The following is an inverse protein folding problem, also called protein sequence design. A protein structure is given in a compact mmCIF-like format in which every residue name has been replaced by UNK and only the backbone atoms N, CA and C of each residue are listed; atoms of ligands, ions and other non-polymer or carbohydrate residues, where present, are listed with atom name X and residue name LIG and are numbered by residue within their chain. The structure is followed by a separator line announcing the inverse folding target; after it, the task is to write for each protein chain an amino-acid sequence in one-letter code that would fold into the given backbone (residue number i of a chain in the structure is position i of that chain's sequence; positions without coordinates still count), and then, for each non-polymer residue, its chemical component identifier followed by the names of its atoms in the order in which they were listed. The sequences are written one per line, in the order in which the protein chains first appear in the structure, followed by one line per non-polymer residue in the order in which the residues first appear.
data_IF_271572070226
#
_entry.id   IF_271572070226
#
_cell.length_a   1.000
_cell.length_b   1.000
_cell.length_c   1.000
_cell.angle_alpha   90.00
_cell.angle_beta   90.00
_cell.angle_gamma   90.00
#
_symmetry.space_group_name_H-M   'P 1'
#
loop_
_entity.id
_entity.type
_entity.pdbx_description
1 polymer ?
#
# COMPACT_ATOMS: atom_id res chain seq x y z
N UNK A 1 25.79 11.60 18.24
CA UNK A 1 24.64 10.45 17.54
C UNK A 1 24.22 11.28 16.16
N UNK A 2 24.73 10.47 15.11
CA UNK A 2 24.70 10.72 13.75
C UNK A 2 22.91 11.12 13.56
N UNK A 3 22.54 12.13 13.25
CA UNK A 3 20.98 11.89 12.71
C UNK A 3 21.11 11.17 11.88
N UNK A 4 19.50 10.20 12.05
CA UNK A 4 19.48 9.35 11.29
C UNK A 4 18.75 10.03 9.80
N UNK A 5 18.93 10.34 8.75
CA UNK A 5 18.34 10.85 7.66
C UNK A 5 16.88 9.77 6.90
N UNK A 6 15.84 10.35 6.72
CA UNK A 6 15.13 9.92 6.21
C UNK A 6 14.80 10.02 5.04
N UNK A 7 14.62 9.23 4.15
CA UNK A 7 14.46 9.39 2.21
C UNK A 7 13.01 8.36 1.95
N UNK A 8 12.23 9.45 1.40
CA UNK A 8 10.92 8.78 0.70
C UNK A 8 11.60 7.36 -0.22
N UNK A 9 11.68 6.02 -0.29
CA UNK A 9 11.29 5.12 -0.72
C UNK A 9 10.04 4.39 -1.96
N UNK A 10 9.01 5.31 -1.34
CA UNK A 10 7.86 4.57 -2.13
C UNK A 10 6.96 5.61 -1.94
N UNK A 11 6.33 6.31 -2.77
CA UNK A 11 4.94 6.98 -2.99
C UNK A 11 4.35 6.59 -3.52
N UNK A 12 2.82 6.73 -3.21
CA UNK A 12 1.66 6.56 -3.38
C UNK A 12 1.24 7.37 -3.60
N UNK A 13 1.03 8.45 -5.65
CA UNK A 13 0.57 9.02 -5.70
C UNK A 13 -1.20 9.15 -6.36
N UNK A 14 -2.33 9.66 -5.98
CA UNK A 14 -2.94 9.64 -6.48
C UNK A 14 -3.00 11.06 -7.94
N UNK A 15 -3.29 10.55 -8.73
CA UNK A 15 -3.06 11.10 -10.00
C UNK A 15 -4.45 11.64 -10.81
N UNK A 16 -5.08 11.04 -9.98
CA UNK A 16 -6.95 11.33 -10.15
C UNK A 16 -7.62 10.60 -9.13
N UNK A 17 -8.88 11.33 -9.28
CA UNK A 17 -10.03 10.71 -8.54
C UNK A 17 -11.32 10.16 -9.50
N UNK A 18 -11.01 10.35 -10.58
CA UNK A 18 -11.70 9.31 -11.43
C UNK A 18 -11.32 8.22 -11.95
N UNK A 19 -12.90 6.91 -11.86
CA UNK A 19 -12.67 6.21 -12.15
C UNK A 19 -14.03 5.67 -12.66
N UNK A 20 -13.75 4.32 -13.07
CA UNK A 20 -14.52 3.89 -14.07
C UNK A 20 -15.31 2.48 -13.17
N UNK A 21 -15.26 2.51 -11.97
CA UNK A 21 -15.77 0.79 -10.95
C UNK A 21 -16.12 1.93 -9.92
N UNK A 22 -16.85 1.28 -9.26
CA UNK A 22 -17.53 1.10 -7.95
C UNK A 22 -17.67 0.65 -6.86
N UNK A 23 -16.45 0.19 -6.69
CA UNK A 23 -16.52 -1.01 -5.69
C UNK A 23 -16.74 -0.24 -4.28
N UNK A 24 -16.96 -1.30 -3.69
CA UNK A 24 -17.29 -1.52 -2.14
C UNK A 24 -16.43 -0.97 -1.27
N UNK A 25 -15.19 -1.17 -1.17
CA UNK A 25 -14.41 -0.71 -0.58
C UNK A 25 -13.10 0.51 -0.83
N UNK A 26 -13.83 0.99 -1.85
CA UNK A 26 -12.80 2.25 -2.22
C UNK A 26 -12.29 3.39 -1.23
N UNK A 27 -10.77 3.37 -0.99
CA UNK A 27 -9.93 4.38 -0.42
C UNK A 27 -10.46 5.77 -0.33
N UNK A 28 -10.57 6.00 -1.98
CA UNK A 28 -10.93 7.05 -2.81
C UNK A 28 -11.78 7.77 -2.81
N UNK A 29 -13.17 6.81 -2.37
CA UNK A 29 -14.51 7.12 -2.94
C UNK A 29 -14.88 7.74 -4.40
N UNK A 30 -13.64 7.19 -4.76
CA UNK A 30 -13.90 7.79 -6.42
C UNK A 30 -15.11 7.74 -6.92
N UNK A 31 -15.44 7.96 -8.03
CA UNK A 31 -16.64 8.34 -9.16
C UNK A 31 -16.22 8.86 -10.43
N UNK A 32 -17.22 8.20 -11.72
CA UNK A 32 -17.33 8.50 -13.02
C UNK A 32 -17.04 9.74 -13.46
N UNK A 33 -16.44 11.23 -12.92
CA UNK A 33 -16.66 12.31 -12.71
C UNK A 33 -15.30 12.62 -13.29
N UNK A 34 -14.99 14.13 -14.06
CA UNK A 34 -13.64 14.83 -13.75
C UNK A 34 -13.61 15.75 -12.25
N UNK A 35 -12.91 16.01 -11.97
CA UNK A 35 -12.54 16.46 -10.82
C UNK A 35 -11.76 17.92 -11.21
N UNK A 36 -12.29 19.12 -10.59
CA UNK A 36 -11.35 20.38 -11.19
C UNK A 36 -10.13 20.42 -10.40
N UNK A 37 -9.81 20.48 -9.47
CA UNK A 37 -8.77 20.76 -8.37
C UNK A 37 -7.46 19.71 -8.71
N UNK A 38 -7.55 19.00 -9.73
CA UNK A 38 -6.34 17.84 -9.58
C UNK A 38 -5.51 18.55 -10.66
N UNK A 39 -4.60 18.04 -10.60
CA UNK A 39 -3.17 18.77 -11.03
C UNK A 39 -2.98 18.53 -12.56
N UNK A 40 -2.90 19.50 -12.66
CA UNK A 40 -2.08 19.71 -14.64
C UNK A 40 -1.17 19.05 -15.02
N UNK A 41 -0.59 18.79 -16.33
CA UNK A 41 0.73 18.11 -16.63
C UNK A 41 1.65 18.75 -15.90
N UNK A 42 1.69 20.24 -15.99
CA UNK A 42 3.07 21.14 -15.39
C UNK A 42 3.02 21.12 -13.97
N UNK A 43 1.70 20.94 -13.35
CA UNK A 43 2.12 20.68 -11.95
C UNK A 43 2.95 19.37 -11.46
N UNK A 44 2.49 18.20 -12.32
CA UNK A 44 2.92 16.69 -11.94
C UNK A 44 4.47 17.02 -12.55
N UNK A 45 4.87 17.54 -13.37
CA UNK A 45 6.62 17.93 -13.71
C UNK A 45 6.96 18.66 -12.88
N UNK A 46 6.62 19.66 -12.10
CA UNK A 46 7.42 20.21 -11.15
C UNK A 46 7.65 19.75 -9.67
N UNK A 47 6.37 19.06 -9.81
CA UNK A 47 6.36 17.88 -8.42
C UNK A 47 7.50 16.43 -8.95
N UNK A 48 7.33 15.94 -9.85
CA UNK A 48 8.34 14.92 -10.07
C UNK A 48 9.61 16.09 -10.46
N UNK A 49 9.88 16.82 -10.61
CA UNK A 49 11.34 17.93 -10.45
C UNK A 49 11.57 17.43 -8.91
N UNK A 50 11.10 18.36 -8.29
CA UNK A 50 11.37 18.34 -6.46
C UNK A 50 11.40 17.03 -6.20
N UNK A 51 10.67 16.29 -6.41
CA UNK A 51 11.16 15.13 -5.52
C UNK A 51 12.53 14.39 -6.48
N UNK A 52 12.29 14.47 -7.92
CA UNK A 52 13.67 13.94 -7.81
C UNK A 52 15.01 14.24 -7.64
N UNK A 53 14.95 15.44 -7.22
CA UNK A 53 16.17 16.21 -7.16
C UNK A 53 16.89 15.87 -5.76
N UNK A 54 16.21 15.21 -5.02
CA UNK A 54 16.60 14.81 -3.50
C UNK A 54 16.61 13.47 -3.30
N UNK A 55 15.52 12.75 -3.61
CA UNK A 55 15.20 10.96 -3.46
C UNK A 55 15.24 10.57 -4.83
N UNK A 56 15.08 9.21 -4.78
CA UNK A 56 14.76 8.42 -6.25
C UNK A 56 13.61 7.17 -5.33
N UNK A 57 12.52 7.83 -5.24
CA UNK A 57 11.92 6.70 -4.63
C UNK A 57 11.15 6.03 -5.52
N UNK A 58 10.27 4.61 -5.85
CA UNK A 58 9.00 3.88 -6.88
C UNK A 58 8.24 5.12 -6.83
N UNK A 59 7.66 5.42 -7.37
CA UNK A 59 6.43 6.20 -7.61
C UNK A 59 5.35 4.84 -8.15
N UNK A 60 4.02 5.21 -7.04
CA UNK A 60 3.10 4.30 -7.71
C UNK A 60 1.70 5.27 -8.15
N UNK A 61 1.78 5.23 -9.26
CA UNK A 61 0.27 6.13 -9.90
C UNK A 61 -0.19 5.54 -9.79
N UNK A 62 -1.45 5.95 -8.84
CA UNK A 62 -3.06 5.53 -8.58
C UNK A 62 -4.15 6.74 -8.73
N UNK A 63 -4.96 6.28 -7.78
CA UNK A 63 -6.10 7.18 -7.90
C UNK A 63 -7.43 6.59 -7.66
N UNK A 64 -8.09 7.02 -8.48
CA UNK A 64 -9.32 6.23 -8.71
C UNK A 64 -9.09 4.94 -9.69
N UNK A 65 -9.08 5.58 -11.29
CA UNK A 65 -8.17 4.93 -12.04
C UNK A 65 -7.44 5.49 -13.10
N UNK A 66 -6.06 5.33 -12.64
CA UNK A 66 -5.21 6.59 -13.44
C UNK A 66 -4.89 6.46 -14.98
N UNK A 67 -5.28 5.57 -15.90
CA UNK A 67 -5.80 4.91 -16.98
C UNK A 67 -6.96 6.36 -18.14
N UNK A 68 -7.26 6.80 -16.71
CA UNK A 68 -8.52 8.12 -17.30
C UNK A 68 -8.13 9.33 -17.53
N UNK A 69 -6.64 9.55 -16.94
CA UNK A 69 -6.14 10.66 -17.21
C UNK A 69 -5.03 10.70 -18.94
N UNK A 70 -5.67 11.56 -19.72
CA UNK A 70 -5.54 11.69 -21.48
C UNK A 70 -3.51 11.86 -21.07
N UNK A 71 -2.93 12.80 -20.62
CA UNK A 71 -1.60 12.84 -20.08
C UNK A 71 -1.13 11.70 -19.15
N UNK A 72 -1.49 10.31 -19.03
CA UNK A 72 -0.72 9.78 -18.22
C UNK A 72 0.59 9.11 -18.23
N UNK A 73 0.92 8.75 -19.51
CA UNK A 73 2.04 8.51 -20.19
C UNK A 73 2.64 9.45 -19.81
N UNK A 74 2.36 10.57 -20.64
CA UNK A 74 3.47 11.86 -20.58
C UNK A 74 4.16 12.15 -19.01
N UNK A 75 3.22 11.70 -18.08
CA UNK A 75 3.64 11.66 -16.76
C UNK A 75 4.69 11.13 -16.69
N UNK A 76 4.44 9.82 -16.76
CA UNK A 76 5.03 8.36 -16.71
C UNK A 76 6.25 8.68 -17.49
N UNK A 77 6.63 8.94 -17.96
CA UNK A 77 7.64 9.15 -19.35
C UNK A 77 8.39 10.01 -18.63
N UNK A 78 8.74 11.65 -18.58
CA UNK A 78 8.78 12.72 -17.45
C UNK A 78 9.51 12.14 -16.49
N UNK A 79 8.64 11.30 -15.34
CA UNK A 79 9.02 10.67 -14.06
C UNK A 79 10.33 9.41 -14.57
N UNK A 80 10.26 8.52 -15.36
CA UNK A 80 11.16 7.92 -15.92
C UNK A 80 12.70 8.32 -16.31
N UNK A 81 12.58 9.46 -17.18
CA UNK A 81 13.40 10.12 -18.08
C UNK A 81 14.22 11.03 -16.36
N UNK A 82 13.69 11.72 -15.45
CA UNK A 82 14.02 11.86 -13.99
C UNK A 82 14.88 10.85 -13.15
N UNK A 83 14.56 10.01 -13.56
CA UNK A 83 15.46 8.75 -13.23
C UNK A 83 14.75 8.13 -11.75
N UNK A 84 13.11 8.38 -11.98
CA UNK A 84 12.57 7.41 -11.10
C UNK A 84 11.99 6.20 -11.16
N UNK A 85 11.74 5.03 -10.57
CA UNK A 85 11.37 4.15 -10.91
C UNK A 85 9.26 4.09 -11.27
N UNK A 86 9.13 4.05 -11.76
CA UNK A 86 7.33 4.01 -11.95
C UNK A 86 6.67 3.02 -12.14
N UNK A 87 6.01 2.79 -11.45
CA UNK A 87 4.79 1.80 -11.69
C UNK A 87 3.47 2.29 -11.67
N UNK A 88 2.42 1.35 -12.07
CA UNK A 88 0.96 1.66 -12.09
C UNK A 88 0.50 0.93 -11.22
N UNK A 89 -1.21 1.46 -10.43
CA UNK A 89 -2.25 0.52 -9.96
C UNK A 89 -3.68 0.66 -11.07
N UNK A 90 -3.47 -0.01 -12.36
CA UNK A 90 -5.12 0.08 -13.01
C UNK A 90 -5.26 -0.60 -12.25
N UNK A 91 -7.22 -0.45 -12.79
CA UNK A 91 -8.59 -1.51 -12.08
C UNK A 91 -8.30 -2.62 -12.96
N UNK A 92 -7.99 -2.52 -14.60
CA UNK A 92 -7.50 -3.68 -15.46
C UNK A 92 -8.56 -3.48 -16.46
N UNK A 93 -9.33 -2.56 -16.33
CA UNK A 93 -10.44 -1.97 -18.00
C UNK A 93 -9.65 -1.81 -18.83
N UNK A 94 -8.90 -0.81 -18.58
CA UNK A 94 -7.73 -0.35 -19.96
C UNK A 94 -6.69 -0.55 -20.00
N UNK A 95 -6.28 -1.73 -19.65
CA UNK A 95 -4.79 -2.78 -19.78
C UNK A 95 -5.18 -3.28 -20.74
N UNK A 96 -5.65 -3.36 -21.84
CA UNK A 96 -5.05 -3.71 -23.14
C UNK A 96 -4.16 -4.28 -23.87
N UNK A 97 -3.69 -5.19 -24.78
CA UNK A 97 -2.51 -5.16 -25.15
C UNK A 97 -1.41 -3.99 -26.07
N UNK A 98 -1.78 -2.76 -26.16
CA UNK A 98 -1.81 -1.52 -26.73
C UNK A 98 -1.44 -1.25 -25.65
N UNK A 99 -2.33 -0.48 -24.95
CA UNK A 99 -2.10 0.40 -23.53
C UNK A 99 -0.46 -0.25 -22.50
N UNK A 100 -0.68 -1.90 -22.74
CA UNK A 100 0.59 -2.18 -21.43
C UNK A 100 1.68 -2.15 -22.32
N UNK A 101 1.59 -2.21 -23.75
CA UNK A 101 3.16 -1.90 -24.63
C UNK A 101 3.38 -0.36 -24.44
N UNK A 102 2.37 0.64 -24.54
CA UNK A 102 2.49 2.42 -24.23
C UNK A 102 3.00 2.12 -22.99
N UNK A 103 2.26 1.78 -21.84
CA UNK A 103 3.08 1.77 -20.43
C UNK A 103 4.51 1.27 -20.35
N UNK A 104 5.34 -0.12 -21.06
CA UNK A 104 6.59 -0.26 -21.22
C UNK A 104 7.11 0.63 -21.68
N UNK A 105 7.20 1.12 -22.96
CA UNK A 105 7.50 2.24 -23.61
C UNK A 105 7.47 3.67 -22.89
N UNK A 106 6.87 4.18 -21.95
CA UNK A 106 6.82 5.06 -21.15
C UNK A 106 7.24 5.03 -19.78
N UNK A 107 7.90 3.77 -19.78
CA UNK A 107 8.59 3.59 -18.36
C UNK A 107 8.10 2.46 -17.35
N UNK A 108 7.31 2.18 -17.25
CA UNK A 108 6.42 1.32 -15.97
C UNK A 108 7.03 0.05 -16.08
N UNK A 109 7.32 -0.16 -14.54
CA UNK A 109 8.25 -1.27 -14.34
C UNK A 109 7.13 -2.41 -13.88
N UNK A 110 6.11 -2.49 -13.49
CA UNK A 110 5.08 -2.92 -13.53
C UNK A 110 3.86 -2.74 -12.70
N UNK A 111 2.20 -3.00 -12.75
CA UNK A 111 1.62 -2.79 -12.76
C UNK A 111 1.07 -3.47 -11.41
N UNK A 112 0.12 -3.53 -10.52
CA UNK A 112 -1.01 -4.25 -9.88
C UNK A 112 -2.34 -3.70 -10.20
N UNK A 113 -2.80 -5.49 -10.40
CA UNK A 113 -4.12 -5.54 -10.87
C UNK A 113 -4.65 -5.81 -9.39
N UNK A 114 -5.80 -5.79 -9.29
CA UNK A 114 -6.91 -6.06 -8.33
C UNK A 114 -7.84 -7.11 -8.36
N UNK A 115 -7.74 -8.27 -7.68
CA UNK A 115 -8.08 -9.45 -7.52
C UNK A 115 -8.99 -9.84 -6.10
N UNK A 116 -10.34 -9.39 -5.79
CA UNK A 116 -10.77 -9.52 -4.83
C UNK A 116 -11.59 -10.93 -4.44
N UNK A 117 -11.82 -12.02 -5.50
CA UNK A 117 -12.57 -13.11 -5.26
C UNK A 117 -12.13 -14.12 -6.30
N UNK A 118 -12.03 -15.04 -6.23
CA UNK A 118 -11.66 -16.63 -6.49
C UNK A 118 -12.91 -17.03 -7.94
N UNK A 119 -14.04 -16.30 -7.68
CA UNK A 119 -15.08 -16.56 -8.69
C UNK A 119 -15.42 -15.06 -9.49
N UNK A 120 -16.21 -15.28 -10.39
CA UNK A 120 -16.98 -14.03 -10.89
C UNK A 120 -17.85 -13.52 -10.07
N UNK A 121 -18.53 -14.12 -9.62
CA UNK A 121 -19.79 -13.79 -8.61
C UNK A 121 -19.22 -12.68 -6.75
N UNK A 122 -18.26 -13.49 -7.21
CA UNK A 122 -17.62 -12.77 -6.05
C UNK A 122 -16.62 -11.62 -5.91
N UNK A 123 -15.68 -11.31 -6.79
CA UNK A 123 -15.40 -10.35 -7.48
C UNK A 123 -16.20 -9.11 -7.95
N UNK A 124 -17.11 -9.76 -8.83
CA UNK A 124 -17.88 -9.04 -9.81
C UNK A 124 -18.77 -7.56 -8.53
N UNK A 125 -19.39 -8.67 -7.69
CA UNK A 125 -20.35 -8.35 -7.08
C UNK A 125 -19.52 -7.31 -5.94
N UNK A 126 -18.32 -7.69 -5.64
CA UNK A 126 -17.50 -6.35 -4.50
C UNK A 126 -17.11 -5.42 -5.26
N UNK A 127 -16.78 -5.11 -6.65
CA UNK A 127 -16.11 -4.15 -7.60
C UNK A 127 -17.85 -3.43 -8.08
N UNK A 128 -18.82 -3.97 -8.27
CA UNK A 128 -19.98 -3.38 -8.37
C UNK A 128 -19.77 -3.28 -9.94
N UNK A 129 -19.05 -4.10 -10.59
CA UNK A 129 -19.27 -4.41 -12.32
C UNK A 129 -19.55 -5.46 -12.45
N UNK A 130 -20.39 -6.17 -13.49
CA UNK A 130 -20.68 -7.25 -13.84
C UNK A 130 -19.39 -7.28 -15.36
N UNK A 131 -18.89 -8.66 -15.22
CA UNK A 131 -17.44 -8.74 -16.02
C UNK A 131 -15.84 -8.17 -15.77
N UNK A 132 -16.12 -7.68 -14.34
CA UNK A 132 -14.77 -7.19 -13.50
C UNK A 132 -14.13 -8.25 -13.46
N UNK A 133 -13.94 -9.19 -13.04
CA UNK A 133 -13.58 -10.68 -12.34
C UNK A 133 -12.53 -10.69 -14.07
N UNK A 134 -13.16 -11.16 -15.71
CA UNK A 134 -13.20 -11.29 -16.60
C UNK A 134 -12.37 -10.35 -17.13
N UNK A 135 -12.28 -8.91 -17.21
CA UNK A 135 -11.70 -7.89 -17.44
C UNK A 135 -10.28 -7.87 -16.67
N UNK A 136 -10.27 -7.93 -15.84
CA UNK A 136 -8.73 -8.51 -14.48
C UNK A 136 -7.86 -9.64 -14.96
N UNK A 137 -8.86 -10.60 -15.26
CA UNK A 137 -7.68 -12.14 -16.27
C UNK A 137 -7.88 -11.80 -17.79
N UNK A 138 -8.35 -10.64 -18.31
CA UNK A 138 -7.22 -10.30 -19.81
C UNK A 138 -6.52 -9.87 -19.75
N UNK A 139 -6.41 -8.70 -18.60
CA UNK A 139 -5.37 -7.60 -18.21
C UNK A 139 -4.09 -8.14 -17.55
N UNK A 140 -4.36 -9.17 -17.01
CA UNK A 140 -3.03 -9.77 -16.65
C UNK A 140 -2.51 -10.52 -18.11
N UNK A 141 -3.08 -11.51 -18.98
CA UNK A 141 -3.39 -11.79 -20.00
C UNK A 141 -2.37 -10.86 -21.06
N UNK A 142 -3.14 -9.19 -21.26
CA UNK A 142 -2.83 -9.16 -21.96
C UNK A 142 -0.62 -8.25 -21.51
N UNK A 143 -0.70 -8.09 -20.07
CA UNK A 143 0.12 -7.69 -19.62
C UNK A 143 1.51 -8.46 -19.78
N UNK A 144 1.33 -9.63 -19.52
CA UNK A 144 1.91 -11.10 -20.29
C UNK A 144 2.47 -11.10 -21.35
N UNK A 145 1.45 -10.92 -22.50
CA UNK A 145 1.44 -10.80 -23.88
C UNK A 145 2.92 -9.53 -24.02
N UNK A 146 2.54 -8.17 -23.62
CA UNK A 146 3.55 -7.20 -23.93
C UNK A 146 4.43 -7.50 -23.12
N UNK A 147 4.73 -8.40 -22.13
CA UNK A 147 6.27 -8.42 -21.23
C UNK A 147 6.18 -7.14 -20.09
N UNK A 148 5.02 -7.00 -19.45
CA UNK A 148 4.83 -6.06 -18.66
C UNK A 148 4.69 -6.96 -17.16
N UNK A 149 5.63 -6.68 -16.10
CA UNK A 149 5.39 -7.75 -14.75
C UNK A 149 3.55 -6.99 -14.43
N UNK A 150 3.12 -7.72 -13.23
CA UNK A 150 2.10 -7.85 -12.96
C UNK A 150 2.29 -8.15 -11.58
N UNK A 151 1.69 -7.65 -10.55
CA UNK A 151 1.49 -8.43 -9.14
C UNK A 151 -0.23 -8.35 -8.85
N UNK A 152 -0.44 -9.00 -8.38
CA UNK A 152 -2.11 -9.19 -7.73
C UNK A 152 -2.46 -8.74 -6.35
N UNK A 153 -3.07 -7.16 -5.76
CA UNK A 153 -3.54 -7.19 -4.98
C UNK A 153 -5.38 -7.68 -4.47
N UNK A 154 -5.04 -7.81 -3.16
CA UNK A 154 -6.37 -8.61 -2.80
C UNK A 154 -6.76 -7.90 -1.44
N UNK A 155 -8.07 -7.12 -1.22
CA UNK A 155 -8.67 -6.65 -0.01
C UNK A 155 -9.04 -7.78 0.70
N UNK A 156 -8.47 -8.26 2.06
CA UNK A 156 -9.31 -9.30 2.60
C UNK A 156 -10.03 -8.75 3.75
N UNK A 157 -11.18 -9.60 3.74
CA UNK A 157 -12.48 -9.18 4.11
C UNK A 157 -13.83 -10.55 4.14
N UNK A 158 -14.65 -9.94 5.23
CA UNK A 158 -15.22 -11.49 5.42
C UNK A 158 -16.07 -12.40 4.33
N UNK A 159 -16.25 -11.86 3.22
CA UNK A 159 -16.50 -11.85 2.05
C UNK A 159 -15.72 -12.80 0.90
N UNK A 160 -14.33 -12.95 1.20
CA UNK A 160 -12.89 -13.64 0.71
C UNK A 160 -12.11 -14.10 1.68
N UNK A 161 -12.05 -13.65 2.66
CA UNK A 161 -11.07 -14.36 3.64
C UNK A 161 -10.74 -16.19 3.38
N UNK A 162 -12.13 -17.09 3.10
CA UNK A 162 -12.25 -18.44 3.09
C UNK A 162 -11.77 -18.65 1.45
N UNK A 163 -11.50 -17.58 0.69
CA UNK A 163 -11.02 -17.40 -0.87
C UNK A 163 -9.37 -17.72 -0.70
N UNK A 164 -8.74 -16.95 -0.36
CA UNK A 164 -7.10 -16.85 0.02
C UNK A 164 -6.21 -17.77 -0.94
N UNK A 165 -6.52 -18.95 -0.67
CA UNK A 165 -6.39 -19.97 -1.42
C UNK A 165 -5.77 -20.04 -2.36
N UNK A 166 -7.37 -19.72 -3.22
CA UNK A 166 -7.90 -19.69 -4.63
C UNK A 166 -7.30 -18.43 -5.55
N UNK A 167 -7.21 -17.34 -4.77
CA UNK A 167 -7.25 -16.35 -5.32
C UNK A 167 -5.66 -16.00 -5.40
N UNK A 168 -4.87 -16.86 -4.34
CA UNK A 168 -3.40 -17.25 -4.74
C UNK A 168 -2.73 -18.40 -5.73
N UNK A 169 -3.90 -19.44 -5.80
CA UNK A 169 -3.54 -20.21 -6.77
C UNK A 169 -4.01 -19.81 -7.79
N UNK A 170 -4.53 -18.69 -8.23
CA UNK A 170 -4.93 -17.99 -9.52
C UNK A 170 -3.91 -16.75 -9.93
N UNK A 171 -3.28 -16.22 -8.74
CA UNK A 171 -2.47 -14.84 -9.21
C UNK A 171 -1.44 -15.88 -9.62
N UNK A 172 -1.14 -17.22 -9.17
CA UNK A 172 0.17 -18.01 -9.70
C UNK A 172 -0.30 -18.60 -11.08
N UNK A 173 -1.51 -19.14 -11.14
CA UNK A 173 -1.66 -19.60 -12.54
C UNK A 173 -1.86 -18.26 -13.68
N UNK A 174 -1.87 -17.09 -13.43
CA UNK A 174 -1.75 -15.91 -14.17
C UNK A 174 -0.56 -15.72 -14.34
N UNK A 175 0.53 -15.86 -13.86
CA UNK A 175 1.78 -15.67 -14.09
C UNK A 175 2.43 -14.11 -13.26
N UNK A 176 1.44 -14.00 -12.03
CA UNK A 176 1.93 -12.72 -11.17
C UNK A 176 3.15 -12.74 -10.76
N UNK A 177 4.32 -11.89 -10.65
CA UNK A 177 5.34 -11.81 -10.05
C UNK A 177 5.31 -11.70 -8.44
N UNK A 178 4.19 -10.85 -7.70
CA UNK A 178 3.59 -11.06 -6.34
C UNK A 178 2.66 -11.18 -5.84
N UNK A 179 2.27 -11.66 -4.75
CA UNK A 179 1.01 -11.73 -4.60
C UNK A 179 0.78 -10.58 -3.10
N UNK A 180 -0.21 -9.67 -3.16
CA UNK A 180 0.06 -8.80 -2.23
C UNK A 180 -1.74 -8.15 -1.56
N UNK A 181 -1.95 -9.67 -0.69
CA UNK A 181 -3.04 -9.44 0.86
C UNK A 181 -3.22 -8.04 1.12
N UNK A 182 -3.98 -7.20 0.92
CA UNK A 182 -4.16 -5.98 1.64
C UNK A 182 -5.39 -6.22 2.99
N UNK A 183 -4.66 -6.32 4.42
CA UNK A 183 -6.01 -6.37 5.32
C UNK A 183 -6.66 -5.35 5.16
N UNK A 184 -8.31 -4.99 5.34
CA UNK A 184 -9.18 -3.85 5.27
C UNK A 184 -8.49 -2.94 6.61
N UNK A 185 -8.60 -1.65 5.62
CA UNK A 185 -8.56 -0.54 6.98
C UNK A 185 -10.03 0.37 6.29
N UNK A 186 -10.93 0.54 7.45
CA UNK A 186 -11.90 1.25 6.95
C UNK A 186 -11.79 2.82 6.66
N UNK A 187 -11.54 3.23 5.63
CA UNK A 187 -12.00 4.62 4.97
C UNK A 187 -12.23 4.86 4.04
N UNK A 188 -12.46 5.82 3.22
CA UNK A 188 -13.45 6.33 2.11
C UNK A 188 -14.62 5.47 2.23
N UNK A 189 -15.22 5.06 1.43
CA UNK A 189 -16.62 4.08 1.12
C UNK A 189 -16.47 2.85 2.10
N UNK A 190 -15.73 2.46 2.30
CA UNK A 190 -14.89 0.96 3.52
C UNK A 190 -15.57 1.44 5.14
N UNK A 191 -15.43 3.07 5.33
CA UNK A 191 -16.25 3.70 6.45
C UNK A 191 -17.08 2.67 7.30
N UNK A 192 -17.90 2.30 6.45
CA UNK A 192 -19.26 1.75 7.14
C UNK A 192 -19.76 0.52 6.44
N UNK A 193 -18.51 -0.50 6.74
CA UNK A 193 -18.35 -1.43 6.13
C UNK A 193 -17.69 -2.31 7.42
N UNK A 194 -17.86 -2.01 8.43
CA UNK A 194 -17.67 -2.54 9.89
C UNK A 194 -17.74 -4.36 10.00
N UNK A 195 -18.65 -4.64 9.77
CA UNK A 195 -19.83 -6.12 9.23
C UNK A 195 -18.66 -6.49 8.37
N UNK A 196 -17.95 -5.64 7.34
CA UNK A 196 -17.43 -7.19 6.41
C UNK A 196 -15.67 -7.06 6.75
N UNK A 197 -15.53 -6.31 8.12
CA UNK A 197 -14.01 -6.63 8.98
C UNK A 197 -14.02 -7.77 9.25
N UNK A 198 -13.42 -8.97 9.06
CA UNK A 198 -12.43 -10.00 9.64
C UNK A 198 -11.89 -9.89 11.39
N UNK A 199 -12.70 -10.68 12.30
CA UNK A 199 -11.91 -11.06 13.78
C UNK A 199 -10.55 -10.48 13.70
N UNK A 200 -10.00 -9.70 14.90
CA UNK A 200 -8.26 -9.96 15.19
C UNK A 200 -8.00 -11.26 15.25
N UNK A 201 -8.80 -12.16 15.80
CA UNK A 201 -7.92 -13.41 15.86
C UNK A 201 -8.47 -14.47 14.53
N UNK A 202 -8.98 -13.72 13.37
CA UNK A 202 -8.75 -14.37 11.57
C UNK A 202 -7.98 -13.72 11.37
N UNK A 203 -7.94 -11.99 11.42
CA UNK A 203 -6.42 -11.48 10.88
C UNK A 203 -4.99 -11.86 11.09
N UNK A 204 -4.76 -12.29 12.60
CA UNK A 204 -3.72 -13.39 12.86
C UNK A 204 -3.46 -14.66 12.47
N UNK A 205 -4.73 -15.54 12.08
CA UNK A 205 -4.44 -16.43 10.99
C UNK A 205 -4.41 -16.32 9.86
N UNK A 206 -5.27 -14.83 9.11
CA UNK A 206 -4.57 -15.09 7.93
C UNK A 206 -2.67 -14.79 7.89
N UNK A 207 -2.58 -13.83 8.68
CA UNK A 207 -1.03 -13.48 8.82
C UNK A 207 -0.06 -14.75 8.89
N UNK A 208 -0.42 -15.62 9.74
CA UNK A 208 -0.04 -17.05 10.03
C UNK A 208 0.19 -17.46 8.70
N UNK A 209 -0.74 -17.94 7.92
CA UNK A 209 -0.90 -18.16 6.69
C UNK A 209 -0.37 -17.81 5.49
N UNK A 210 -0.14 -16.34 5.80
CA UNK A 210 1.01 -15.50 4.52
C UNK A 210 2.37 -16.41 5.10
N UNK A 211 2.99 -15.94 6.42
CA UNK A 211 4.20 -16.51 6.94
C UNK A 211 4.31 -17.73 6.31
N UNK A 212 3.66 -19.28 6.20
CA UNK A 212 3.65 -20.63 6.19
C UNK A 212 3.26 -20.89 4.46
N UNK A 213 3.18 -19.63 3.78
CA UNK A 213 2.89 -19.85 2.45
C UNK A 213 4.30 -18.96 1.32
N UNK A 214 4.63 -18.44 1.95
CA UNK A 214 5.54 -17.49 1.64
C UNK A 214 6.90 -17.87 0.70
N UNK A 215 7.12 -19.48 1.39
CA UNK A 215 8.30 -19.95 0.25
C UNK A 215 7.60 -20.96 -0.61
N UNK A 216 6.05 -21.21 -0.72
CA UNK A 216 5.58 -22.80 -1.38
C UNK A 216 5.77 -22.59 -3.10
N UNK A 217 5.84 -20.78 -3.24
CA UNK A 217 5.82 -20.96 -4.96
C UNK A 217 7.03 -19.76 -4.89
N UNK A 218 7.74 -18.96 -6.27
CA UNK A 218 8.44 -18.02 -6.97
C UNK A 218 7.15 -17.21 -6.77
N UNK A 219 5.81 -16.82 -6.32
CA UNK A 219 5.34 -15.74 -5.76
C UNK A 219 5.95 -15.42 -4.78
N UNK A 220 6.44 -13.54 -4.80
CA UNK A 220 6.39 -12.93 -3.87
C UNK A 220 5.36 -12.63 -2.98
N UNK A 221 4.87 -13.25 -1.66
CA UNK A 221 4.08 -13.25 -1.21
C UNK A 221 4.06 -11.76 0.25
N UNK A 222 3.23 -10.65 -0.48
CA UNK A 222 4.17 -9.30 0.59
C UNK A 222 2.64 -8.55 1.60
N UNK A 223 2.07 -8.75 2.86
CA UNK A 223 0.83 -8.55 3.52
C UNK A 223 0.90 -6.68 3.38
N UNK A 224 -0.11 -6.21 2.93
CA UNK A 224 -0.25 -4.73 2.94
C UNK A 224 -1.17 -4.32 3.83
N UNK A 225 -0.86 -3.42 4.67
CA UNK A 225 -1.66 -2.54 6.05
C UNK A 225 -1.33 -4.09 7.05
N UNK A 226 -0.72 -4.79 7.48
CA UNK A 226 -0.52 -5.62 8.25
C UNK A 226 0.86 -5.39 9.05
N UNK A 227 0.96 -4.28 9.62
CA UNK A 227 2.57 -4.74 10.34
C UNK A 227 2.57 -5.92 10.98
N UNK A 228 1.45 -6.42 11.78
CA UNK A 228 2.05 -7.07 13.03
C UNK A 228 2.40 -8.74 12.11
N UNK A 229 2.31 -8.62 10.68
CA UNK A 229 3.04 -10.14 9.79
C UNK A 229 4.78 -9.91 10.16
N UNK A 230 5.42 -8.35 10.43
CA UNK A 230 6.89 -8.80 10.76
C UNK A 230 6.77 -9.09 12.33
N UNK A 231 5.68 -9.19 13.32
CA UNK A 231 5.92 -9.54 14.97
C UNK A 231 5.90 -11.03 14.19
N UNK A 232 4.89 -11.75 13.86
CA UNK A 232 4.45 -13.00 13.59
C UNK A 232 6.27 -13.99 13.18
N UNK A 233 6.51 -13.04 11.88
CA UNK A 233 7.57 -13.73 10.93
C UNK A 233 8.98 -13.37 11.87
N UNK A 234 9.22 -12.65 13.09
CA UNK A 234 10.04 -12.24 14.39
C UNK A 234 9.87 -13.57 15.29
N UNK A 235 8.54 -13.98 15.33
CA UNK A 235 8.56 -14.70 16.29
C UNK A 235 8.33 -16.19 16.00
N UNK A 236 7.98 -16.75 14.69
CA UNK A 236 8.21 -18.27 13.84
C UNK A 236 9.69 -18.02 13.77
N UNK A 237 10.86 -17.23 13.50
CA UNK A 237 11.95 -17.20 12.95
C UNK A 237 12.82 -18.00 14.40
N UNK A 238 12.46 -16.95 15.47
CA UNK A 238 13.08 -17.21 17.23
C UNK A 238 12.12 -18.81 17.09
N UNK A 239 11.22 -19.20 17.12
CA UNK A 239 10.89 -20.71 17.33
C UNK A 239 11.39 -22.11 16.37
N UNK A 240 12.12 -21.71 15.43
CA UNK A 240 12.93 -22.51 14.85
C UNK A 240 13.95 -22.40 15.08
N UNK A 241 14.76 -21.35 15.83
CA UNK A 241 16.29 -21.07 16.56
C UNK A 241 16.87 -20.48 15.33
N UNK A 242 16.15 -19.74 14.67
CA UNK A 242 17.10 -18.88 13.59
C UNK A 242 17.14 -17.32 13.94
N UNK A 243 18.38 -16.92 13.17
CA UNK A 243 18.12 -15.48 13.85
C UNK A 243 18.20 -14.47 12.64
N UNK A 244 17.31 -13.76 12.29
CA UNK A 244 16.63 -12.69 10.93
C UNK A 244 17.73 -12.42 10.90
N UNK A 245 18.85 -12.04 9.93
CA UNK A 245 19.80 -11.50 9.00
C UNK A 245 19.51 -11.05 7.51
N UNK A 246 20.22 -10.12 7.15
CA UNK A 246 20.01 -9.73 5.40
C UNK A 246 20.65 -11.22 5.12
N UNK A 247 21.54 -11.54 5.57
CA UNK A 247 22.10 -12.75 4.49
C UNK A 247 21.09 -13.86 4.62
N UNK A 248 20.24 -14.04 5.57
CA UNK A 248 19.28 -15.10 5.88
C UNK A 248 18.24 -15.45 5.24
N UNK A 249 17.74 -13.66 5.22
CA UNK A 249 16.38 -13.32 5.21
C UNK A 249 16.42 -12.26 3.77
N UNK A 250 17.39 -11.59 3.40
CA UNK A 250 17.34 -10.46 2.57
C UNK A 250 16.53 -9.35 2.62
N UNK A 251 15.68 -8.96 1.78
CA UNK A 251 14.89 -7.49 2.17
C UNK A 251 14.19 -7.92 3.35
N UNK A 252 13.38 -8.56 3.49
CA UNK A 252 12.36 -9.12 4.50
C UNK A 252 12.89 -8.50 5.92
N UNK A 253 14.39 -9.23 6.26
CA UNK A 253 15.17 -8.68 7.13
C UNK A 253 15.03 -7.44 7.78
N UNK A 254 15.13 -6.70 6.68
CA UNK A 254 15.07 -5.03 6.68
C UNK A 254 13.60 -4.70 6.80
N UNK A 255 12.34 -5.10 6.12
CA UNK A 255 11.09 -4.24 6.45
C UNK A 255 10.96 -4.45 7.38
N UNK A 256 10.27 -2.69 7.68
CA UNK A 256 9.26 -2.95 8.85
C UNK A 256 7.76 -2.73 8.44
N UNK A 257 7.07 -2.50 9.52
CA UNK A 257 5.94 -3.32 9.51
C UNK A 257 5.36 -1.62 8.93
N UNK A 258 4.94 -0.73 9.73
CA UNK A 258 4.52 0.56 9.16
C UNK A 258 5.41 1.68 8.20
N UNK A 259 5.79 1.94 7.04
CA UNK A 259 6.60 2.63 6.45
C UNK A 259 6.27 4.02 6.54
N UNK A 260 4.80 4.29 6.84
CA UNK A 260 4.59 6.31 6.59
C UNK A 260 5.18 6.71 7.43
N UNK A 261 6.04 8.04 6.88
CA UNK A 261 6.53 8.97 7.03
C UNK A 261 7.76 8.33 7.29
N UNK A 262 8.16 7.58 7.28
CA UNK A 262 9.24 6.98 7.24
C UNK A 262 10.41 6.85 5.92
N UNK A 263 9.74 6.26 5.16
CA UNK A 263 10.02 6.10 3.98
C UNK A 263 8.88 5.80 2.61
N UNK A 264 7.90 5.60 3.47
CA UNK A 264 6.85 5.89 2.38
C UNK A 264 6.03 7.18 2.69
N UNK A 265 5.16 7.60 1.60
CA UNK A 265 4.07 9.00 1.91
C UNK A 265 3.55 8.88 0.99
N UNK A 266 1.89 9.74 0.71
CA UNK A 266 0.99 9.35 0.06
C UNK A 266 0.95 10.87 -0.34
N UNK A 267 0.62 10.95 -1.64
CA UNK A 267 0.31 12.41 -2.52
C UNK A 267 -1.30 12.52 -3.06
N UNK A 268 -1.97 13.40 -2.58
CA UNK A 268 -3.58 13.07 -3.10
C UNK A 268 -3.76 13.73 -4.84
N UNK A 269 -4.91 13.60 -5.11
CA UNK A 269 -5.04 14.20 -6.53
C UNK A 269 -5.20 15.77 -6.70
N UNK A 270 -5.35 16.51 -5.48
CA UNK A 270 -5.05 18.11 -5.07
C UNK A 270 -3.75 18.29 -4.41
N UNK A 271 -3.09 17.53 -4.00
CA UNK A 271 -1.27 18.02 -3.51
C UNK A 271 -1.18 18.05 -2.30
N UNK A 272 -2.44 17.29 -1.51
CA UNK A 272 -1.96 17.11 -0.33
C UNK A 272 -1.47 15.61 0.15
N UNK A 273 -0.58 16.23 1.12
CA UNK A 273 0.86 15.14 1.05
C UNK A 273 0.22 14.34 2.97
N UNK A 274 -0.11 12.64 3.05
CA UNK A 274 -0.33 12.27 3.63
C UNK A 274 0.83 11.35 4.30
N UNK A 275 0.48 10.14 5.70
CA UNK A 275 1.54 9.32 5.84
C UNK A 275 1.26 7.52 5.25
N UNK A 276 -0.24 7.90 5.09
CA UNK A 276 -0.49 6.72 3.38
C UNK A 276 -1.72 7.54 2.86
N UNK A 277 -2.54 6.72 2.16
CA UNK A 277 -3.62 6.93 1.43
C UNK A 277 -5.33 6.17 2.56
N UNK A 278 -4.61 5.86 3.60
CA UNK A 278 -5.59 4.95 3.96
C UNK A 278 -6.05 6.50 5.96
N UNK A 279 -5.01 6.83 5.76
CA UNK A 279 -5.26 8.16 6.81
C UNK A 279 -5.00 9.22 6.47
N UNK A 280 -6.33 9.55 6.82
CA UNK A 280 -6.23 10.92 6.39
C UNK A 280 -6.18 12.08 7.09
N UNK A 281 -4.96 12.51 7.71
CA UNK A 281 -3.93 13.36 8.37
C UNK A 281 -3.28 14.30 7.50
N UNK A 282 -3.91 15.25 6.86
CA UNK A 282 -2.75 16.28 6.36
C UNK A 282 -1.19 16.23 6.81
N UNK A 283 -0.33 16.21 6.39
CA UNK A 283 1.22 16.11 6.57
C UNK A 283 1.56 17.56 6.06
N UNK A 284 0.99 18.13 4.75
CA UNK A 284 0.90 19.12 3.77
C UNK A 284 0.83 19.20 3.10
N UNK A 285 0.50 20.47 2.03
CA UNK A 285 0.35 20.40 0.86
C UNK A 285 1.57 21.06 0.01
N UNK A 286 1.41 20.33 -1.19
CA UNK A 286 2.43 20.75 -1.88
C UNK A 286 2.37 21.88 -2.90
N UNK A 287 1.16 22.35 -3.09
CA UNK A 287 0.54 23.63 -3.73
C UNK A 287 0.91 24.71 -2.99
N UNK A 288 0.68 25.01 -1.68
CA UNK A 288 0.79 25.95 -0.66
C UNK A 288 2.56 26.01 -0.71
N UNK A 289 3.10 25.09 -0.93
CA UNK A 289 4.80 24.91 -0.80
C UNK A 289 5.35 24.96 -1.58
N UNK A 290 4.85 25.58 -2.88
CA UNK A 290 5.07 25.55 -4.28
C UNK A 290 5.53 24.75 -5.09
N UNK A 291 5.25 23.63 -4.53
CA UNK A 291 6.05 21.89 -5.32
C UNK A 291 7.18 21.45 -4.31
N UNK A 292 7.22 22.19 -2.55
CA UNK A 292 8.44 21.48 -2.36
C UNK A 292 7.61 20.60 -1.04
N UNK A 293 8.16 19.54 -1.69
CA UNK A 293 7.39 18.06 -1.52
C UNK A 293 8.64 17.78 -0.05
N UNK A 294 10.36 18.09 -0.98
CA UNK A 294 11.22 17.81 0.43
C UNK A 294 10.88 18.42 1.89
N UNK A 295 10.82 19.74 1.63
CA UNK A 295 10.33 20.99 2.68
C UNK A 295 8.90 19.39 3.48
N UNK A 296 7.93 19.47 3.17
CA UNK A 296 7.30 18.79 3.76
C UNK A 296 7.54 17.89 4.64
N UNK A 297 8.03 16.86 3.52
CA UNK A 297 8.96 15.13 4.09
C UNK A 297 9.78 15.63 5.49
N UNK A 298 10.52 17.07 5.45
CA UNK A 298 11.37 17.27 6.31
C UNK A 298 10.69 17.58 7.22
N UNK A 299 9.91 18.92 8.01
CA UNK A 299 9.37 19.27 8.74
C UNK A 299 8.09 18.70 8.87
N UNK A 300 7.25 18.17 8.52
CA UNK A 300 5.63 18.03 9.09
C UNK A 300 5.87 17.61 10.27
N UNK A 301 5.10 17.86 11.24
CA UNK A 301 4.80 17.17 12.27
C UNK A 301 4.44 15.86 12.75
N UNK A 302 3.27 15.31 11.66
CA UNK A 302 3.32 14.14 11.84
C UNK A 302 4.17 13.04 11.05
N UNK A 303 5.27 13.40 10.08
CA UNK A 303 6.07 12.54 9.45
C UNK A 303 7.15 12.16 10.51
N UNK A 304 7.74 13.77 11.55
CA UNK A 304 8.56 13.68 12.67
C UNK A 304 7.94 12.52 13.82
N UNK A 305 6.10 12.81 14.40
CA UNK A 305 5.55 12.14 15.00
C UNK A 305 5.91 10.42 14.85
N UNK A 306 5.81 10.00 12.95
CA UNK A 306 5.97 8.57 13.04
C UNK A 306 7.53 8.30 13.02
N UNK A 307 8.42 9.10 13.00
CA UNK A 307 9.85 8.61 12.98
C UNK A 307 10.13 8.42 14.47
N UNK A 308 9.65 9.05 15.49
CA UNK A 308 9.83 8.98 16.95
C UNK A 308 8.92 7.62 17.51
N UNK A 309 9.33 6.71 17.59
CA UNK A 309 8.37 5.43 18.12
C UNK A 309 8.24 5.48 19.38
N UNK A 310 8.66 6.82 20.37
CA UNK A 310 8.74 6.30 21.76
C UNK A 310 7.32 7.51 22.30
N UNK A 311 6.85 8.07 21.08
CA UNK A 311 5.43 8.47 20.70
C UNK A 311 4.44 7.72 21.40
N UNK A 312 4.27 6.51 20.43
CA UNK A 312 3.86 5.47 20.51
C UNK A 312 3.09 5.11 21.76
N UNK A 313 1.97 4.88 22.44
CA UNK A 313 1.09 4.57 23.37
C UNK A 313 0.27 3.40 23.24
N UNK A 314 -0.55 2.89 24.13
CA UNK A 314 -0.96 1.45 24.63
C UNK A 314 -0.14 0.51 24.22
N UNK A 315 -0.78 -0.67 24.17
CA UNK A 315 0.29 -1.77 24.14
C UNK A 315 1.50 -1.93 22.89
N UNK A 316 0.96 -0.63 21.74
CA UNK A 316 1.98 -0.45 20.82
C UNK A 316 3.07 0.22 21.37
N UNK A 317 3.09 1.34 22.37
CA UNK A 317 4.38 2.00 23.16
C UNK A 317 5.15 1.25 23.94
N UNK A 318 4.77 0.16 24.34
CA UNK A 318 5.72 -0.71 25.32
C UNK A 318 6.21 -2.06 24.36
N UNK A 319 5.56 -2.28 23.47
CA UNK A 319 5.76 -3.75 22.98
C UNK A 319 7.34 -4.12 22.89
N UNK A 320 7.88 -4.90 22.69
CA UNK A 320 9.38 -5.36 22.55
C UNK A 320 9.15 -5.45 20.85
N UNK A 321 8.16 -5.80 19.83
CA UNK A 321 8.27 -5.63 18.49
C UNK A 321 8.25 -4.15 17.67
N UNK A 322 8.22 -3.13 18.78
CA UNK A 322 7.67 -1.92 18.25
C UNK A 322 8.50 -1.51 17.18
N UNK A 323 9.94 -1.99 16.97
CA UNK A 323 10.89 -1.46 16.34
C UNK A 323 10.75 -2.23 14.77
N UNK A 324 9.96 -3.24 14.79
CA UNK A 324 9.76 -3.53 13.94
C UNK A 324 8.39 -3.82 12.84
N UNK A 325 7.61 -3.81 13.80
CA UNK A 325 5.75 -3.75 13.93
C UNK A 325 5.45 -2.34 14.07
N UNK A 326 5.28 -1.78 14.76
CA UNK A 326 4.78 -0.59 15.18
C UNK A 326 3.66 -0.45 14.89
N UNK A 327 2.50 -1.31 14.48
CA UNK A 327 1.08 -1.82 13.94
C UNK A 327 0.67 -0.88 13.06
N UNK A 328 -0.97 -0.43 12.41
CA UNK A 328 -1.03 0.03 11.49
C UNK A 328 -1.85 1.27 11.89
N UNK A 329 -0.84 2.42 11.91
CA UNK A 329 -1.21 3.83 12.31
C UNK A 329 -2.49 4.24 11.59
N UNK A 330 -3.20 4.07 10.08
CA UNK A 330 -4.07 4.24 9.39
C UNK A 330 -5.51 3.51 10.49
N UNK A 331 -5.59 2.28 10.81
CA UNK A 331 -6.17 1.53 11.44
C UNK A 331 -6.56 1.91 13.18
N UNK A 332 -5.46 2.09 13.51
CA UNK A 332 -5.19 2.64 14.95
C UNK A 332 -6.40 4.28 14.90
N UNK A 333 -6.14 5.25 13.94
CA UNK A 333 -6.47 6.48 13.64
C UNK A 333 -7.76 5.97 13.42
N UNK A 334 -8.83 4.62 12.43
CA UNK A 334 -9.97 5.02 11.75
C UNK A 334 -10.21 4.62 13.09
N UNK A 335 -10.30 4.13 14.33
CA UNK A 335 -10.94 3.21 15.67
C UNK A 335 -10.81 4.18 16.42
N UNK A 336 -9.91 5.10 16.89
CA UNK A 336 -9.60 5.80 18.19
C UNK A 336 -9.50 7.67 17.77
N UNK A 337 -9.40 8.08 16.25
CA UNK A 337 -9.06 9.12 16.16
C UNK A 337 -7.47 9.44 16.53
N UNK A 338 -6.55 8.68 16.82
CA UNK A 338 -5.15 8.78 17.31
C UNK A 338 -4.53 8.00 16.58
N UNK A 339 -3.61 8.55 15.36
CA UNK A 339 -3.00 7.78 14.69
C UNK A 339 -1.76 7.13 15.64
N UNK A 340 -1.43 7.45 16.70
CA UNK A 340 -0.07 7.01 17.34
C UNK A 340 -0.77 5.94 18.66
N UNK A 341 -2.01 5.97 18.90
CA UNK A 341 -2.55 4.87 19.76
C UNK A 341 -2.51 3.19 19.72
N UNK A 342 -2.19 2.44 20.18
CA UNK A 342 -2.60 1.06 19.58
C UNK A 342 -3.09 0.83 18.37
N UNK A 343 -2.74 -0.32 17.81
CA UNK A 343 -3.13 -1.39 16.76
C UNK A 343 -4.66 -2.12 17.12
N UNK A 344 -6.09 -1.92 17.49
CA UNK A 344 -6.78 -2.15 17.61
C UNK A 344 -7.26 -3.77 17.43
N UNK A 345 -6.56 -4.26 16.35
CA UNK A 345 -6.72 -5.62 15.52
C UNK A 345 -5.49 -6.24 16.28
N UNK A 346 -4.46 -6.36 17.41
CA UNK A 346 -3.55 -6.09 17.75
C UNK A 346 -3.75 -7.47 19.02
N UNK A 347 -3.83 -8.75 18.55
CA UNK A 347 -4.31 -9.73 19.80
C UNK A 347 -2.68 -10.51 20.51
N UNK A 348 -2.01 -9.62 20.54
CA UNK A 348 -0.55 -9.89 21.12
C UNK A 348 -0.26 -9.24 22.17
N UNK A 349 -0.25 -10.01 23.63
CA UNK A 349 0.49 -9.19 24.45
C UNK A 349 1.61 -9.18 25.22
N UNK A 350 2.17 -7.93 24.94
CA UNK A 350 3.43 -7.37 25.33
C UNK A 350 3.85 -8.22 26.74
N UNK A 351 5.21 -8.50 26.69
CA UNK A 351 6.00 -8.77 28.43
C UNK A 351 5.81 -7.62 28.99
N UNK A 352 5.43 -7.82 30.26
CA UNK A 352 4.95 -7.20 31.70
C UNK A 352 6.15 -6.47 31.58
N UNK A 353 7.15 -6.86 32.00
CA UNK A 353 8.87 -6.10 32.12
C UNK A 353 9.18 -5.13 31.57
N UNK A 354 8.42 -4.63 30.01
CA UNK A 354 8.39 -4.29 29.39
C UNK A 354 7.74 -2.60 29.71
N UNK A 355 6.04 -2.84 29.57
CA UNK A 355 5.99 -1.73 30.88
C UNK A 355 6.45 -0.95 31.81
N UNK A 356 7.00 -2.27 32.76
CA UNK A 356 8.04 -1.33 34.09
C UNK A 356 8.89 -0.10 33.29
N UNK A 357 9.74 -0.66 32.17
CA UNK A 357 10.67 0.01 31.68
C UNK A 357 10.56 1.35 31.00
N UNK A 358 8.87 1.71 30.41
CA UNK A 358 8.79 3.08 29.74
C UNK A 358 8.22 4.06 30.77
N UNK A 359 7.21 3.46 32.23
CA UNK A 359 7.16 4.59 32.96
C UNK A 359 7.79 4.71 34.14
N UNK A 360 9.50 4.16 33.69
CA UNK A 360 10.63 4.67 35.11
C UNK A 360 11.24 5.82 33.98
#
# INVERSE_FOLDING_TARGET
MVKKEYFPHLIAWEVTRSCNLNCKHCRADAHNMKYEEEFTTEECFKLIDNISSFSKPIIILTGGEPMTRDDIFDITEYGTKKGLKMVMAPCGMLVTEENAKKMLNAGIKRISLSLDGATKENHDSFRRVDGAFDMVLKAAENAKKAGLEFQVNTTIMKHNYKEIDKIFELAIKLGAVSFHPFLLVPTGRAKDMKDEEISPNKYEEILNWIYENREKSNLKLKPTCAPHYYRIFRQKEKEKGEKVSVETHGLDAMTKGCMGGQSFAFISHIGKVQICGFLDVECGDVRKENYDFKKIWETSSVFLDMRNIDKYHGRCGYCEYRKVCGGCRARAYAVTGDYLAEEPYCIYEPEMKNIQQKYR
#
